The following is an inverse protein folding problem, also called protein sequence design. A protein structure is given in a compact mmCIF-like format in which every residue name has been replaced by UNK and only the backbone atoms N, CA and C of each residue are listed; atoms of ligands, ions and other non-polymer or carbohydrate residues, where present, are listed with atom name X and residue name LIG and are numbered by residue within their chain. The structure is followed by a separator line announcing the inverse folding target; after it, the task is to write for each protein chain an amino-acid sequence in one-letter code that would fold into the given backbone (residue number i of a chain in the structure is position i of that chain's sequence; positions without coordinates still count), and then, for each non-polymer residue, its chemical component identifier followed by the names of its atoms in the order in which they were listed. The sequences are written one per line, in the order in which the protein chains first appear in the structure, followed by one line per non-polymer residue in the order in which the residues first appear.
data_IF_648620190452
#
_entry.id   IF_648620190452
#
_cell.length_a   1.000
_cell.length_b   1.000
_cell.length_c   1.000
_cell.angle_alpha   90.00
_cell.angle_beta   90.00
_cell.angle_gamma   90.00
#
_symmetry.space_group_name_H-M   'P 1'
#
loop_
_entity.id
_entity.type
_entity.pdbx_description
1 polymer ?
#
# COMPACT_ATOMS: atom_id res chain seq x y z
N UNK A 1 8.87 18.85 3.41
CA UNK A 1 7.17 18.88 3.76
C UNK A 1 7.47 18.81 5.55
N UNK A 2 7.06 20.61 6.27
CA UNK A 2 7.66 20.39 7.27
C UNK A 2 7.27 20.08 8.86
N UNK A 3 6.02 19.39 8.53
CA UNK A 3 5.09 19.23 9.19
C UNK A 3 5.56 17.13 9.58
N UNK A 4 5.91 16.90 8.73
CA UNK A 4 6.64 15.30 9.25
C UNK A 4 8.15 15.40 9.91
N UNK A 5 8.35 16.43 10.01
CA UNK A 5 10.02 16.47 10.43
C UNK A 5 9.65 17.10 12.32
N UNK A 6 8.13 17.42 12.54
CA UNK A 6 7.96 18.12 13.94
C UNK A 6 7.96 16.38 14.70
N UNK A 7 7.97 16.81 15.88
CA UNK A 7 7.86 16.17 17.00
C UNK A 7 6.79 15.66 17.42
N UNK A 8 6.52 14.60 17.98
CA UNK A 8 4.60 14.05 18.75
C UNK A 8 4.04 15.59 19.40
N UNK A 9 4.82 16.25 20.45
CA UNK A 9 4.74 17.21 21.41
C UNK A 9 4.56 18.31 20.56
N UNK A 10 5.31 18.57 19.27
CA UNK A 10 4.98 20.19 18.44
C UNK A 10 3.81 20.15 17.73
N UNK A 11 3.20 18.41 17.03
CA UNK A 11 2.00 18.11 16.40
C UNK A 11 0.60 17.99 17.52
N UNK A 12 1.26 18.25 18.39
CA UNK A 12 -0.18 18.04 19.66
C UNK A 12 -0.10 19.78 19.94
N UNK A 13 0.69 20.78 19.90
CA UNK A 13 0.61 21.94 20.03
C UNK A 13 -0.09 22.99 19.03
N UNK A 14 0.24 22.31 17.84
CA UNK A 14 -0.78 22.87 16.35
C UNK A 14 -2.21 22.44 16.15
N UNK A 15 -2.67 21.00 16.97
CA UNK A 15 -3.77 20.73 16.97
C UNK A 15 -4.37 21.44 18.09
N UNK A 16 -3.71 21.97 19.07
CA UNK A 16 -4.44 22.72 19.96
C UNK A 16 -4.98 24.16 19.84
N UNK A 17 -3.86 24.76 18.71
CA UNK A 17 -4.28 26.01 18.42
C UNK A 17 -5.36 25.87 17.12
N UNK A 18 -5.82 25.21 16.50
CA UNK A 18 -6.67 24.66 15.44
C UNK A 18 -7.76 23.39 15.62
N UNK A 19 -8.50 23.86 16.40
CA UNK A 19 -9.54 23.22 17.30
C UNK A 19 -10.71 22.19 16.06
N UNK A 20 -10.54 22.75 14.81
CA UNK A 20 -11.22 22.26 13.74
C UNK A 20 -10.46 21.34 13.20
N UNK A 21 -8.93 21.12 12.81
CA UNK A 21 -8.17 20.56 12.02
C UNK A 21 -8.32 18.73 13.51
N UNK A 22 -8.50 19.29 14.40
CA UNK A 22 -8.29 18.44 15.63
C UNK A 22 -9.78 16.87 15.44
N UNK A 23 -10.55 17.88 15.26
CA UNK A 23 -11.59 17.37 14.81
C UNK A 23 -11.51 16.31 13.64
N UNK A 24 -11.23 16.97 12.59
CA UNK A 24 -11.19 16.56 11.10
C UNK A 24 -10.05 15.14 11.34
N UNK A 25 -8.93 15.76 12.11
CA UNK A 25 -7.94 14.62 12.63
C UNK A 25 -8.47 13.14 13.47
N UNK A 26 -9.21 13.37 14.40
CA UNK A 26 -9.91 13.14 14.93
C UNK A 26 -10.98 12.06 14.25
N UNK A 27 -11.65 12.27 13.57
CA UNK A 27 -12.69 11.89 12.43
C UNK A 27 -11.59 10.99 11.28
N UNK A 28 -10.85 11.13 11.10
CA UNK A 28 -9.89 10.32 9.71
C UNK A 28 -9.05 9.43 10.66
N UNK A 29 -8.57 9.74 11.72
CA UNK A 29 -8.54 8.91 12.55
C UNK A 29 -9.07 7.33 12.81
N UNK A 30 -10.60 7.60 12.82
CA UNK A 30 -11.44 6.79 13.45
C UNK A 30 -11.86 5.88 12.25
N UNK A 31 -12.07 6.56 10.54
CA UNK A 31 -12.05 6.27 9.42
C UNK A 31 -10.68 5.26 9.59
N UNK A 32 -9.83 5.37 9.56
CA UNK A 32 -8.44 4.61 9.26
C UNK A 32 -8.30 3.32 10.59
N UNK A 33 -9.06 3.66 11.73
CA UNK A 33 -9.28 2.57 12.62
C UNK A 33 -10.47 1.36 12.27
N UNK A 34 -11.36 1.83 11.41
CA UNK A 34 -12.59 1.41 11.14
C UNK A 34 -11.95 0.08 9.94
N UNK A 35 -11.50 0.89 9.18
CA UNK A 35 -10.63 0.23 7.66
C UNK A 35 -9.35 -0.62 8.09
N UNK A 36 -8.68 -0.61 9.06
CA UNK A 36 -7.86 -1.10 9.62
C UNK A 36 -8.38 -2.37 10.28
N UNK A 37 -9.36 -2.42 10.92
CA UNK A 37 -10.59 -3.49 11.43
C UNK A 37 -11.33 -4.37 10.42
N UNK A 38 -11.66 -3.80 9.24
CA UNK A 38 -12.02 -4.26 8.51
C UNK A 38 -11.00 -5.34 7.76
N UNK A 39 -9.47 -4.97 7.42
CA UNK A 39 -8.47 -5.57 6.44
C UNK A 39 -8.00 -6.69 7.75
N UNK A 40 -8.36 -6.37 8.99
CA UNK A 40 -7.58 -7.29 9.47
C UNK A 40 -8.31 -8.55 9.79
N UNK A 41 -10.18 -8.35 9.59
CA UNK A 41 -10.96 -9.35 9.89
C UNK A 41 -11.33 -9.93 8.38
N UNK A 42 -10.94 -8.96 7.63
CA UNK A 42 -10.65 -9.46 5.93
C UNK A 42 -9.57 -10.94 5.90
N UNK A 43 -8.24 -10.36 5.93
CA UNK A 43 -7.15 -11.30 6.12
C UNK A 43 -7.57 -12.70 6.93
N UNK A 44 -8.22 -12.02 8.05
CA UNK A 44 -8.30 -13.43 8.96
C UNK A 44 -9.25 -14.28 8.35
N UNK A 45 -10.05 -14.06 7.56
CA UNK A 45 -11.57 -14.39 6.62
C UNK A 45 -10.81 -15.26 5.77
N UNK A 46 -9.94 -14.01 5.07
CA UNK A 46 -9.32 -15.27 3.89
C UNK A 46 -7.93 -16.34 3.75
N UNK A 47 -7.48 -16.15 5.62
CA UNK A 47 -6.33 -17.02 5.99
C UNK A 47 -6.78 -18.04 6.50
N UNK A 48 -8.21 -17.89 7.02
CA UNK A 48 -8.98 -19.14 7.62
C UNK A 48 -9.84 -19.65 6.90
N UNK A 49 -9.94 -19.32 5.54
CA UNK A 49 -10.21 -20.23 4.52
C UNK A 49 -9.25 -20.70 4.27
N UNK A 50 -9.21 -21.94 4.11
CA UNK A 50 -7.19 -23.13 3.67
C UNK A 50 -6.92 -22.89 2.60
N UNK A 51 -7.13 -21.67 1.94
CA UNK A 51 -6.33 -21.03 0.74
C UNK A 51 -5.15 -20.63 0.61
N UNK A 52 -4.51 -20.22 1.47
CA UNK A 52 -3.40 -19.71 1.53
C UNK A 52 -2.13 -20.78 1.37
N UNK A 53 -2.81 -22.42 2.27
CA UNK A 53 -1.63 -23.06 2.68
C UNK A 53 -1.93 -24.61 1.05
N UNK A 54 -3.04 -24.09 0.04
CA UNK A 54 -3.26 -25.21 -0.59
C UNK A 54 -2.52 -24.81 -1.93
N UNK A 55 -1.95 -24.14 -2.28
CA UNK A 55 -0.42 -24.02 -3.30
C UNK A 55 0.72 -25.50 -2.69
N UNK A 56 0.48 -26.37 -3.52
CA UNK A 56 1.68 -27.02 -2.89
C UNK A 56 2.84 -26.86 -2.56
N UNK A 57 3.45 -26.59 -1.24
CA UNK A 57 4.67 -26.35 -0.84
C UNK A 57 6.16 -26.73 -1.60
N UNK A 58 5.13 -27.72 -2.90
CA UNK A 58 6.48 -28.22 -3.68
C UNK A 58 6.62 -26.51 -4.98
N UNK A 59 6.03 -25.89 -4.78
CA UNK A 59 5.81 -24.99 -6.30
C UNK A 59 6.98 -23.74 -5.59
N UNK A 60 7.93 -23.96 -6.97
CA UNK A 60 8.67 -22.87 -7.18
C UNK A 60 8.11 -21.47 -6.12
N UNK A 61 9.10 -20.80 -5.26
CA UNK A 61 8.57 -19.56 -5.00
C UNK A 61 9.68 -18.67 -5.66
N UNK A 62 11.38 -18.66 -5.44
CA UNK A 62 11.86 -18.03 -5.67
C UNK A 62 13.29 -18.45 -6.35
N UNK A 63 13.22 -18.44 -7.37
CA UNK A 63 14.04 -19.11 -8.47
C UNK A 63 13.78 -20.69 -8.00
N UNK A 64 14.76 -21.59 -7.77
CA UNK A 64 14.47 -23.05 -7.63
C UNK A 64 14.07 -23.72 -6.39
N UNK A 65 13.99 -22.12 -5.26
CA UNK A 65 13.32 -22.28 -4.02
C UNK A 65 12.02 -22.79 -3.84
N UNK A 66 11.63 -23.73 -2.94
CA UNK A 66 10.27 -24.11 -2.70
C UNK A 66 10.01 -22.80 -1.46
N UNK A 67 9.14 -22.51 -0.97
CA UNK A 67 8.98 -21.69 0.11
C UNK A 67 9.27 -22.00 1.71
N UNK A 68 9.32 -23.33 1.73
CA UNK A 68 9.45 -23.82 2.92
C UNK A 68 11.20 -24.04 3.26
N UNK A 69 12.15 -24.60 1.69
CA UNK A 69 13.06 -24.00 1.45
C UNK A 69 13.70 -22.82 1.96
N UNK A 70 12.95 -22.03 1.05
CA UNK A 70 13.69 -20.69 1.69
C UNK A 70 13.17 -19.73 3.05
N UNK A 71 12.41 -20.12 3.43
CA UNK A 71 12.20 -20.24 5.00
C UNK A 71 13.49 -20.90 5.97
N UNK A 72 13.62 -21.88 5.70
CA UNK A 72 14.98 -22.63 6.48
C UNK A 72 15.88 -22.05 6.02
N UNK A 73 16.33 -20.87 5.54
CA UNK A 73 17.70 -20.70 4.97
C UNK A 73 17.69 -19.24 6.01
N UNK A 74 19.34 -19.14 6.37
CA UNK A 74 19.33 -17.59 7.23
C UNK A 74 19.19 -16.92 7.00
N UNK A 75 18.15 -15.66 7.68
CA UNK A 75 17.86 -14.71 7.27
C UNK A 75 18.39 -13.49 6.25
N UNK A 76 19.59 -13.82 6.57
CA UNK A 76 20.78 -12.86 5.88
C UNK A 76 20.59 -13.23 3.81
N UNK A 77 20.42 -14.73 4.05
CA UNK A 77 20.74 -15.16 2.69
C UNK A 77 19.01 -15.28 1.87
N UNK A 78 18.10 -14.96 3.14
CA UNK A 78 16.67 -14.60 2.82
C UNK A 78 16.64 -13.00 2.19
N UNK A 79 16.81 -12.70 2.56
CA UNK A 79 17.07 -10.84 2.44
C UNK A 79 17.68 -10.91 0.84
N UNK A 80 19.17 -11.33 0.72
CA UNK A 80 19.76 -11.38 -0.20
C UNK A 80 19.22 -12.15 -1.63
N UNK A 81 18.48 -13.19 -1.12
CA UNK A 81 17.59 -13.65 -2.54
C UNK A 81 16.19 -13.19 -2.62
N UNK A 82 15.43 -12.34 -1.96
CA UNK A 82 14.20 -11.84 -1.86
C UNK A 82 14.69 -10.39 -2.84
N UNK A 83 15.61 -9.68 -2.61
CA UNK A 83 16.49 -8.34 -3.13
C UNK A 83 16.65 -8.90 -4.88
N UNK A 84 17.18 -9.94 -5.08
CA UNK A 84 17.74 -10.06 -6.27
C UNK A 84 16.77 -10.49 -6.98
N UNK A 85 15.52 -10.95 -6.86
CA UNK A 85 14.54 -11.82 -7.48
C UNK A 85 13.69 -10.32 -7.27
N UNK A 86 13.27 -9.37 -6.79
CA UNK A 86 12.63 -7.93 -6.80
C UNK A 86 13.47 -7.42 -8.04
N UNK A 87 14.74 -7.05 -7.62
CA UNK A 87 14.67 -6.55 -8.79
C UNK A 87 15.00 -6.91 -10.00
N UNK A 88 14.91 -8.15 -10.26
CA UNK A 88 14.66 -8.55 -11.75
C UNK A 88 13.57 -8.61 -12.18
N UNK A 89 12.24 -8.69 -11.41
CA UNK A 89 11.14 -8.20 -11.57
C UNK A 89 10.61 -7.20 -11.95
N UNK A 90 11.65 -5.89 -11.37
CA UNK A 90 11.36 -4.63 -12.04
C UNK A 90 12.11 -4.30 -12.87
N UNK A 91 13.17 -5.05 -13.37
CA UNK A 91 13.29 -4.84 -14.62
C UNK A 91 12.71 -5.56 -15.90
N UNK A 92 12.09 -6.44 -15.39
CA UNK A 92 11.20 -6.95 -16.47
C UNK A 92 9.95 -6.09 -16.70
N UNK A 93 9.50 -5.16 -15.80
CA UNK A 93 8.33 -4.68 -15.49
C UNK A 93 8.69 -3.36 -16.32
N UNK A 94 9.87 -2.73 -16.14
CA UNK A 94 9.91 -1.61 -16.56
C UNK A 94 10.10 -1.87 -18.62
N UNK A 95 10.34 -3.20 -18.57
CA UNK A 95 10.93 -3.43 -20.38
C UNK A 95 9.04 -3.57 -20.76
N UNK A 96 8.26 -4.07 -19.62
CA UNK A 96 6.61 -3.94 -19.94
C UNK A 96 5.90 -2.07 -20.17
N UNK A 97 6.35 -2.14 -21.96
CA UNK A 97 5.61 -0.48 -22.45
C UNK A 97 4.06 -0.12 -22.55
N UNK A 98 4.14 -0.35 -20.85
CA UNK A 98 2.25 0.18 -20.54
C UNK A 98 1.85 0.65 -21.91
N UNK A 99 0.68 0.73 -22.40
CA UNK A 99 0.26 0.98 -23.49
C UNK A 99 -0.77 2.39 -22.40
N UNK A 100 -0.29 3.25 -22.18
CA UNK A 100 -1.12 4.49 -21.67
C UNK A 100 -1.82 4.81 -23.23
N UNK A 101 -2.80 4.01 -22.71
CA UNK A 101 -4.32 4.67 -23.14
C UNK A 101 -4.37 5.95 -22.59
N UNK A 102 -4.06 6.92 -23.67
CA UNK A 102 -4.31 8.32 -23.21
C UNK A 102 -5.88 8.88 -23.01
N UNK A 103 -6.78 7.94 -23.34
CA UNK A 103 -8.26 7.90 -23.49
C UNK A 103 -8.72 7.95 -22.28
N UNK A 104 -8.15 7.14 -20.99
CA UNK A 104 -8.33 7.57 -19.66
C UNK A 104 -7.94 8.46 -18.92
N UNK A 105 -7.14 8.89 -19.31
CA UNK A 105 -6.57 10.43 -18.46
C UNK A 105 -7.44 11.40 -18.91
N UNK A 106 -7.87 11.69 -19.85
CA UNK A 106 -8.91 13.05 -20.42
C UNK A 106 -10.08 13.05 -19.81
N UNK A 107 -10.69 12.03 -19.61
CA UNK A 107 -11.89 11.73 -18.77
C UNK A 107 -11.70 12.52 -16.94
N UNK A 108 -10.76 12.70 -16.81
CA UNK A 108 -10.40 13.03 -15.72
C UNK A 108 -10.14 14.87 -14.91
N UNK A 109 -9.87 15.23 -16.67
CA UNK A 109 -9.77 16.36 -16.54
C UNK A 109 -10.93 17.68 -17.33
N UNK A 110 -11.42 17.05 -17.47
CA UNK A 110 -12.84 17.43 -18.37
C UNK A 110 -14.12 17.57 -16.85
N UNK A 111 -14.09 16.23 -15.99
CA UNK A 111 -15.00 16.55 -15.08
C UNK A 111 -14.39 17.86 -14.12
N UNK A 112 -13.52 18.02 -14.03
CA UNK A 112 -13.13 19.15 -12.78
C UNK A 112 -13.52 20.42 -13.30
N UNK A 113 -13.30 20.80 -14.83
CA UNK A 113 -13.59 21.88 -15.28
C UNK A 113 -14.81 22.07 -15.65
N UNK A 114 -15.91 21.25 -15.31
CA UNK A 114 -17.26 21.42 -15.64
C UNK A 114 -18.05 22.36 -14.11
N UNK A 115 -17.29 22.35 -13.44
CA UNK A 115 -17.69 22.49 -11.89
C UNK A 115 -17.52 23.97 -11.90
N UNK A 116 -16.39 24.54 -12.16
CA UNK A 116 -16.19 25.82 -11.64
C UNK A 116 -16.43 27.15 -12.15
N UNK A 117 -17.27 26.42 -13.41
CA UNK A 117 -17.80 27.88 -14.43
C UNK A 117 -19.21 27.95 -14.21
N UNK A 118 -19.86 27.86 -12.99
CA UNK A 118 -20.88 27.53 -12.97
C UNK A 118 -21.44 28.45 -11.32
N UNK A 119 -21.13 29.34 -10.75
CA UNK A 119 -21.62 30.18 -9.50
C UNK A 119 -20.69 31.86 -9.87
N UNK A 120 -20.98 32.63 -10.57
CA UNK A 120 -20.51 34.15 -10.94
C UNK A 120 -21.59 35.02 -11.52
#
# INVERSE_FOLDING_TARGET
MLVRQMTPAQRERLLDLAPDLRRDALARAKEQAELADYFEDRMREVLSDEFIYSQPLEEEFIGPYTLDEFCALLEDEQVRLWDQAHAQAWEELSDVEYPTRSDVVSARKDVVRLTVVGLG
#
